data_IF_676960031085
#
_entry.id   IF_676960031085
#
_cell.length_a   1.000
_cell.length_b   1.000
_cell.length_c   1.000
_cell.angle_alpha   90.00
_cell.angle_beta   90.00
_cell.angle_gamma   90.00
#
_symmetry.space_group_name_H-M   'P 1'
#
loop_
_entity.id
_entity.type
_entity.pdbx_description
1 polymer ?
#
# COMPACT_ATOMS: atom_id res chain seq x y z
N UNK A 1 -18.85 5.76 49.98
CA UNK A 1 -19.44 5.07 48.41
C UNK A 1 -18.46 6.10 47.34
N UNK A 2 -17.10 5.69 46.92
CA UNK A 2 -16.44 6.49 45.79
C UNK A 2 -16.64 5.80 44.60
N UNK A 3 -17.65 5.82 43.61
CA UNK A 3 -17.44 5.05 42.56
C UNK A 3 -16.38 5.62 41.49
N UNK A 4 -15.27 4.41 41.38
CA UNK A 4 -14.57 4.40 40.68
C UNK A 4 -14.58 3.83 38.72
N UNK A 5 -15.10 4.93 37.91
CA UNK A 5 -15.76 4.78 36.44
C UNK A 5 -14.00 3.67 36.16
N UNK A 6 -14.37 2.30 35.22
CA UNK A 6 -13.25 2.23 34.27
C UNK A 6 -13.20 2.79 33.52
N UNK A 7 -11.96 3.53 32.90
CA UNK A 7 -11.47 4.22 32.09
C UNK A 7 -11.60 3.10 30.74
N UNK A 8 -11.92 3.40 30.06
CA UNK A 8 -12.11 2.47 28.37
C UNK A 8 -11.29 3.01 28.32
N UNK A 9 -9.64 2.33 27.75
CA UNK A 9 -8.87 2.58 26.54
C UNK A 9 -9.29 1.94 25.32
N UNK A 10 -10.31 2.81 24.39
CA UNK A 10 -10.33 2.96 23.10
C UNK A 10 -8.93 2.46 22.42
N UNK A 11 -8.37 1.91 22.40
CA UNK A 11 -7.11 1.66 21.76
C UNK A 11 -7.18 1.84 19.86
N UNK A 12 -7.09 3.20 19.81
CA UNK A 12 -6.83 3.54 18.23
C UNK A 12 -6.06 2.49 17.67
N UNK A 13 -6.51 1.62 16.82
CA UNK A 13 -6.57 0.65 16.17
C UNK A 13 -5.75 1.67 14.77
N UNK A 14 -4.89 1.85 14.19
CA UNK A 14 -4.38 2.23 13.17
C UNK A 14 -4.63 1.18 12.50
N UNK A 15 -5.69 1.59 11.16
CA UNK A 15 -6.23 0.37 10.46
C UNK A 15 -5.18 1.01 8.51
N UNK A 16 -4.61 -0.04 7.99
CA UNK A 16 -4.33 0.33 6.86
C UNK A 16 -4.79 1.21 6.02
N UNK A 17 -4.42 2.83 6.07
CA UNK A 17 -4.46 4.04 4.89
C UNK A 17 -4.42 3.13 3.68
N UNK A 18 -5.66 3.30 2.64
CA UNK A 18 -5.46 2.52 1.60
C UNK A 18 -5.05 3.82 0.86
N UNK A 19 -3.82 4.49 0.49
CA UNK A 19 -3.70 5.18 -0.51
C UNK A 19 -3.89 4.39 -1.78
N UNK A 20 -4.05 5.44 -2.94
CA UNK A 20 -4.41 4.60 -4.09
C UNK A 20 -3.70 5.70 -5.09
N UNK A 21 -2.81 4.91 -6.05
CA UNK A 21 -2.38 5.27 -7.27
C UNK A 21 -2.33 5.01 -8.44
N UNK A 22 -2.37 5.97 -9.28
CA UNK A 22 -1.70 5.12 -10.59
C UNK A 22 -0.66 4.73 -11.06
N UNK A 23 -0.67 3.28 -11.18
CA UNK A 23 0.75 2.67 -10.80
C UNK A 23 1.03 2.67 -12.73
N UNK A 24 0.40 2.66 -13.78
CA UNK A 24 0.89 3.18 -14.86
C UNK A 24 0.11 3.82 -16.13
N UNK A 25 0.03 5.00 -16.26
CA UNK A 25 -0.31 5.32 -17.75
C UNK A 25 -0.21 4.85 -18.81
N UNK A 26 -0.99 4.51 -19.72
CA UNK A 26 -1.46 4.16 -20.72
C UNK A 26 -2.12 5.18 -21.32
N UNK A 27 -1.76 5.70 -23.33
CA UNK A 27 -2.53 5.86 -24.00
C UNK A 27 -3.77 5.92 -23.89
N UNK A 28 -4.81 6.13 -24.04
CA UNK A 28 -6.16 6.05 -24.03
C UNK A 28 -7.14 5.48 -24.85
N UNK A 29 -7.71 4.57 -24.55
CA UNK A 29 -8.29 3.59 -25.81
C UNK A 29 -8.75 4.11 -27.00
N UNK A 30 -8.00 3.74 -28.42
CA UNK A 30 -8.09 4.51 -29.66
C UNK A 30 -7.99 5.83 -29.60
N UNK A 31 -7.06 6.31 -28.84
CA UNK A 31 -6.31 8.14 -29.21
C UNK A 31 -5.29 7.56 -30.24
N UNK A 32 -4.90 8.33 -30.56
CA UNK A 32 -3.80 8.14 -31.71
C UNK A 32 -3.73 9.89 -32.24
N UNK A 33 -3.31 10.70 -31.19
CA UNK A 33 -2.89 11.86 -30.90
C UNK A 33 -1.74 12.11 -30.91
N UNK A 34 -1.11 13.13 -30.50
CA UNK A 34 0.25 13.05 -30.40
C UNK A 34 0.87 12.58 -28.68
N UNK A 35 -0.11 12.63 -28.27
CA UNK A 35 0.38 12.77 -26.36
C UNK A 35 0.28 11.36 -26.10
N UNK A 36 0.64 10.34 -26.91
CA UNK A 36 0.59 8.90 -26.25
C UNK A 36 1.19 8.27 -25.03
N UNK A 37 2.23 9.42 -24.69
CA UNK A 37 3.43 8.91 -23.84
C UNK A 37 3.43 9.84 -22.50
N UNK A 38 2.18 10.08 -21.57
CA UNK A 38 1.80 10.42 -20.14
C UNK A 38 2.22 9.41 -19.35
N UNK A 39 3.15 9.97 -18.74
CA UNK A 39 3.55 9.38 -17.47
C UNK A 39 3.49 10.08 -16.11
N UNK A 40 4.04 9.29 -15.41
CA UNK A 40 3.63 9.63 -13.69
C UNK A 40 3.22 9.20 -12.81
N UNK A 41 2.76 9.69 -11.35
CA UNK A 41 2.10 9.09 -10.73
C UNK A 41 0.82 10.07 -9.86
N UNK A 42 -0.33 9.99 -10.24
CA UNK A 42 -1.15 10.17 -9.00
C UNK A 42 -1.63 9.69 -8.16
N UNK A 43 -1.28 10.22 -6.87
CA UNK A 43 -1.70 9.43 -5.50
C UNK A 43 -3.00 10.07 -5.02
N UNK A 44 -3.98 9.52 -4.63
CA UNK A 44 -5.11 9.76 -3.57
C UNK A 44 -5.29 9.54 -2.10
N UNK A 45 -5.44 10.51 -1.34
CA UNK A 45 -5.18 10.46 0.16
C UNK A 45 -7.23 10.84 0.19
N UNK A 46 -7.50 9.49 1.40
CA UNK A 46 -8.48 9.97 2.05
C UNK A 46 -8.87 10.06 3.14
N UNK A 47 -9.51 11.10 3.84
CA UNK A 47 -9.33 11.26 5.38
C UNK A 47 -10.76 10.90 6.00
N UNK A 48 -11.40 10.15 4.75
CA UNK A 48 -12.78 9.80 5.58
C UNK A 48 -13.27 8.33 6.39
N UNK A 49 -12.06 7.69 6.14
CA UNK A 49 -12.01 6.20 6.48
C UNK A 49 -12.01 6.14 8.01
N UNK A 50 -12.53 6.89 8.80
CA UNK A 50 -12.06 6.76 10.11
C UNK A 50 -10.83 5.96 10.96
N UNK A 51 -9.89 5.82 9.98
CA UNK A 51 -8.85 5.79 10.65
C UNK A 51 -7.63 6.95 9.99
N UNK A 52 -7.53 7.29 11.54
CA UNK A 52 -6.48 8.86 12.11
C UNK A 52 -5.55 8.87 11.39
N UNK A 53 -4.77 9.95 10.99
CA UNK A 53 -3.88 10.12 10.09
C UNK A 53 -2.82 10.15 10.99
N UNK A 54 -1.33 9.68 11.09
CA UNK A 54 -0.52 9.83 11.63
C UNK A 54 0.55 10.67 10.98
N UNK A 55 0.51 12.31 10.58
CA UNK A 55 0.99 12.98 10.36
C UNK A 55 2.57 13.42 10.92
N UNK A 56 3.97 13.05 9.98
CA UNK A 56 5.17 13.12 10.81
C UNK A 56 5.44 15.11 11.21
N UNK A 57 4.12 15.67 11.84
CA UNK A 57 4.61 16.74 11.25
C UNK A 57 6.27 17.66 11.66
N UNK A 58 6.15 18.19 10.72
CA UNK A 58 7.21 19.37 11.07
C UNK A 58 6.68 21.01 10.52
N UNK A 59 5.63 20.76 11.13
CA UNK A 59 4.68 22.39 12.06
C UNK A 59 4.28 22.15 13.56
N UNK A 60 4.34 22.93 14.31
CA UNK A 60 4.32 22.85 15.97
C UNK A 60 2.37 23.03 15.49
N UNK A 61 1.97 22.04 16.37
CA UNK A 61 1.04 21.84 16.65
C UNK A 61 -0.08 22.56 17.60
N UNK A 62 -1.19 23.00 16.32
CA UNK A 62 -2.68 23.31 17.41
C UNK A 62 -2.83 22.07 18.00
N UNK A 63 -3.54 22.08 19.64
CA UNK A 63 -4.05 21.02 19.74
C UNK A 63 -5.47 20.53 18.80
N UNK A 64 -5.78 19.80 18.25
CA UNK A 64 -6.83 19.16 17.73
C UNK A 64 -7.37 17.93 18.46
N UNK A 65 -8.66 18.30 19.00
CA UNK A 65 -9.38 17.54 19.99
C UNK A 65 -9.44 16.05 19.35
N UNK A 66 -9.23 15.34 19.99
CA UNK A 66 -9.55 13.93 19.58
C UNK A 66 -10.66 13.18 20.19
N UNK A 67 -11.77 12.97 19.59
CA UNK A 67 -13.42 12.67 19.22
C UNK A 67 -13.29 11.27 18.66
N UNK A 68 -14.31 10.23 19.53
CA UNK A 68 -13.75 8.80 19.87
C UNK A 68 -14.80 8.07 18.67
N UNK A 69 -14.56 7.00 18.00
CA UNK A 69 -14.87 6.20 16.88
C UNK A 69 -16.05 5.30 17.10
N UNK A 70 -17.18 6.39 16.90
CA UNK A 70 -18.41 5.39 17.07
C UNK A 70 -19.11 6.80 16.02
N UNK A 71 -18.62 7.74 14.97
CA UNK A 71 -18.89 7.91 14.17
C UNK A 71 -18.91 7.80 12.81
N UNK A 72 -19.86 7.36 12.11
CA UNK A 72 -19.68 7.24 10.05
C UNK A 72 -19.14 8.77 9.83
N UNK A 73 -18.31 9.44 9.18
CA UNK A 73 -18.33 10.38 8.82
C UNK A 73 -19.37 10.41 7.95
N UNK A 74 -20.50 11.87 8.17
CA UNK A 74 -20.80 11.91 7.17
C UNK A 74 -20.46 12.78 6.39
N UNK A 75 -20.50 12.69 4.90
CA UNK A 75 -20.52 13.35 3.82
C UNK A 75 -20.37 14.99 3.83
N UNK A 76 -19.58 15.79 4.36
CA UNK A 76 -18.56 15.24 2.42
C UNK A 76 -17.43 14.49 2.93
N UNK A 77 -16.54 13.66 1.84
CA UNK A 77 -15.53 12.53 2.04
C UNK A 77 -14.22 13.13 1.21
N UNK A 78 -14.23 14.74 1.48
CA UNK A 78 -12.93 14.93 1.04
C UNK A 78 -11.70 14.12 0.38
N UNK A 79 -11.41 13.67 -0.47
CA UNK A 79 -10.17 13.19 -1.61
C UNK A 79 -9.30 14.37 -1.85
N UNK A 80 -7.89 14.45 -1.31
CA UNK A 80 -7.02 15.14 -1.85
C UNK A 80 -6.10 14.28 -2.95
N UNK A 81 -6.05 14.59 -3.82
CA UNK A 81 -4.72 14.04 -4.91
C UNK A 81 -3.70 14.76 -4.89
N UNK A 82 -2.36 14.35 -5.47
CA UNK A 82 -1.79 14.93 -5.15
C UNK A 82 -0.68 13.77 -7.01
N UNK A 83 -0.26 15.19 -7.68
CA UNK A 83 0.24 14.45 -9.01
C UNK A 83 1.36 15.49 -9.49
N UNK A 84 2.32 14.33 -10.16
CA UNK A 84 3.38 14.30 -10.86
C UNK A 84 3.69 14.01 -12.33
N UNK A 85 3.60 14.55 -13.10
CA UNK A 85 3.01 14.04 -14.69
C UNK A 85 3.98 14.56 -15.67
N UNK A 86 4.18 13.46 -16.39
CA UNK A 86 4.87 14.17 -17.66
C UNK A 86 4.30 13.70 -19.15
N UNK A 87 4.77 14.49 -20.11
CA UNK A 87 3.70 14.21 -21.68
C UNK A 87 2.49 14.68 -21.75
N UNK A 88 2.10 15.46 -21.25
CA UNK A 88 0.83 16.33 -20.96
C UNK A 88 0.59 17.19 -22.22
N UNK A 89 -0.80 17.71 -23.07
CA UNK A 89 -0.94 18.62 -23.51
C UNK A 89 -0.52 20.09 -22.78
N UNK A 90 0.47 20.82 -23.72
CA UNK A 90 1.16 22.03 -23.55
C UNK A 90 0.52 23.18 -23.91
N UNK A 91 -0.57 22.85 -24.59
CA UNK A 91 -1.87 24.03 -24.40
C UNK A 91 -2.62 24.16 -23.28
N UNK A 92 -2.41 23.38 -22.66
CA UNK A 92 -2.43 23.26 -20.86
C UNK A 92 -2.26 24.52 -20.32
N UNK A 93 -1.12 24.90 -21.10
CA UNK A 93 0.35 26.03 -20.16
C UNK A 93 -0.16 27.83 -20.53
N UNK A 94 -0.73 28.05 -19.29
CA UNK A 94 -0.92 29.53 -18.94
C UNK A 94 -2.28 29.66 -19.35
N UNK A 95 -3.24 29.17 -19.80
CA UNK A 95 -4.25 29.13 -20.45
C UNK A 95 -5.44 28.73 -19.40
N UNK A 96 -6.74 29.52 -19.15
CA UNK A 96 -7.52 29.02 -17.95
C UNK A 96 -8.32 27.90 -18.54
N UNK A 97 -7.98 26.86 -18.38
CA UNK A 97 -9.23 25.66 -18.49
C UNK A 97 -10.73 26.02 -18.71
N UNK A 98 -11.29 26.66 -17.91
CA UNK A 98 -12.62 27.36 -18.05
C UNK A 98 -12.97 28.27 -18.61
N UNK A 99 -12.08 28.88 -19.90
CA UNK A 99 -11.89 29.18 -20.82
C UNK A 99 -11.95 28.23 -22.23
N UNK A 100 -11.54 27.22 -22.20
CA UNK A 100 -11.31 25.74 -22.70
C UNK A 100 -12.43 24.83 -23.14
N UNK A 101 -12.19 24.24 -23.76
CA UNK A 101 -13.54 23.09 -24.38
C UNK A 101 -14.02 22.26 -23.33
N UNK A 102 -14.84 22.76 -22.32
CA UNK A 102 -15.45 21.24 -21.05
C UNK A 102 -14.50 20.59 -20.82
N UNK A 103 -14.39 19.65 -21.05
CA UNK A 103 -13.09 18.69 -19.55
C UNK A 103 -11.34 19.30 -19.84
N UNK A 104 -11.39 20.44 -21.10
CA UNK A 104 -9.80 20.88 -21.47
C UNK A 104 -8.62 20.85 -19.61
N UNK A 105 -7.59 20.04 -19.72
CA UNK A 105 -6.60 19.57 -19.67
C UNK A 105 -7.28 18.89 -17.72
N UNK A 106 -8.48 18.43 -17.98
CA UNK A 106 -9.03 17.53 -16.43
C UNK A 106 -7.84 16.63 -16.42
N UNK A 107 -8.11 16.05 -15.31
CA UNK A 107 -7.51 14.96 -14.44
C UNK A 107 -8.54 14.29 -13.70
N UNK A 108 -9.82 13.32 -13.79
CA UNK A 108 -10.73 12.85 -13.37
C UNK A 108 -10.70 11.21 -13.27
N UNK A 109 -11.62 10.52 -12.08
CA UNK A 109 -12.16 9.61 -11.97
C UNK A 109 -13.38 9.14 -12.91
N UNK A 110 -13.34 8.41 -13.54
CA UNK A 110 -14.19 7.73 -14.64
C UNK A 110 -14.76 6.42 -13.96
N UNK A 111 -16.46 6.24 -14.45
CA UNK A 111 -16.83 4.78 -13.43
C UNK A 111 -16.46 3.95 -13.73
N UNK A 112 -15.78 3.82 -15.07
CA UNK A 112 -15.24 2.40 -15.48
C UNK A 112 -14.24 1.31 -14.88
N UNK A 113 -14.02 0.47 -14.65
CA UNK A 113 -12.52 -0.32 -13.96
C UNK A 113 -11.55 -0.95 -14.54
N UNK A 114 -11.59 -0.33 -16.17
CA UNK A 114 -10.86 -0.36 -17.28
C UNK A 114 -10.38 0.62 -17.79
N UNK A 115 -9.00 0.39 -18.56
CA UNK A 115 -8.51 1.33 -19.41
C UNK A 115 -8.09 0.50 -20.71
N UNK A 116 -8.73 -0.47 -21.51
CA UNK A 116 -8.52 -1.01 -22.39
C UNK A 116 -10.09 -1.02 -23.30
N UNK A 117 -10.90 -0.23 -23.09
CA UNK A 117 -12.00 0.03 -23.97
C UNK A 117 -12.95 1.09 -23.72
N UNK A 118 -12.60 2.33 -24.74
CA UNK A 118 -13.35 3.61 -24.56
C UNK A 118 -14.93 3.33 -24.03
N UNK A 119 -15.54 2.89 -24.27
CA UNK A 119 -16.88 2.03 -24.22
C UNK A 119 -17.33 2.46 -23.00
N UNK A 120 -15.74 1.02 -21.73
CA UNK A 120 -16.01 0.57 -21.00
C UNK A 120 -15.43 1.79 -19.88
N UNK A 121 -14.73 2.79 -20.21
CA UNK A 121 -14.30 3.75 -19.48
C UNK A 121 -15.39 3.97 -18.66
N UNK A 122 -16.32 4.40 -19.64
CA UNK A 122 -18.13 5.27 -19.12
C UNK A 122 -17.53 7.35 -19.04
N UNK A 123 -18.30 7.72 -18.11
CA UNK A 123 -18.32 8.88 -17.69
C UNK A 123 -17.38 9.33 -16.40
N UNK A 124 -17.21 10.65 -15.82
CA UNK A 124 -17.33 10.53 -14.87
C UNK A 124 -17.68 9.82 -13.59
N UNK A 125 -16.99 9.77 -12.57
CA UNK A 125 -17.47 9.15 -11.02
C UNK A 125 -17.79 9.67 -10.03
N UNK A 126 -19.19 9.86 -9.32
CA UNK A 126 -18.95 10.66 -8.52
C UNK A 126 -20.66 9.87 -7.57
N UNK A 127 -20.82 10.10 -6.38
CA UNK A 127 -22.42 9.89 -5.57
C UNK A 127 -22.78 10.39 -5.17
N UNK A 128 -24.36 10.55 -5.55
CA UNK A 128 -25.18 11.47 -4.81
C UNK A 128 -25.21 10.92 -3.14
N UNK A 129 -25.51 12.13 -2.44
CA UNK A 129 -25.70 13.71 -3.03
C UNK A 129 -24.57 14.31 -3.41
N UNK A 130 -23.66 14.32 -3.33
CA UNK A 130 -22.46 15.12 -3.97
C UNK A 130 -22.54 15.48 -5.44
N UNK A 131 -22.34 16.77 -6.24
CA UNK A 131 -22.21 17.13 -7.43
C UNK A 131 -21.02 16.56 -7.64
N UNK A 132 -20.94 16.24 -9.26
CA UNK A 132 -19.75 16.23 -9.87
C UNK A 132 -18.66 16.64 -10.25
N UNK A 133 -17.97 16.61 -9.29
CA UNK A 133 -16.04 17.72 -8.89
C UNK A 133 -15.53 17.72 -10.22
N UNK A 134 -15.76 16.53 -10.86
CA UNK A 134 -15.39 17.25 -12.43
C UNK A 134 -15.54 17.81 -13.77
N UNK A 135 -16.97 18.04 -13.18
CA UNK A 135 -17.85 19.20 -14.09
C UNK A 135 -17.40 20.44 -14.11
N UNK A 136 -17.60 20.79 -15.09
CA UNK A 136 -17.37 22.37 -15.07
C UNK A 136 -18.68 23.55 -14.53
N UNK A 137 -19.37 22.38 -14.11
CA UNK A 137 -20.69 22.90 -13.58
C UNK A 137 -21.18 23.87 -12.68
N UNK A 138 -20.51 25.53 -13.16
CA UNK A 138 -21.24 26.17 -12.61
C UNK A 138 -20.61 26.96 -11.45
N UNK A 139 -19.48 25.51 -10.70
CA UNK A 139 -18.95 26.36 -9.47
C UNK A 139 -17.86 27.16 -9.71
N UNK A 140 -17.41 27.23 -11.09
CA UNK A 140 -16.42 28.84 -11.28
C UNK A 140 -14.99 28.81 -11.08
N UNK A 141 -14.64 27.77 -9.56
CA UNK A 141 -13.37 28.18 -8.97
C UNK A 141 -13.10 26.64 -8.78
N UNK A 142 -13.24 25.53 -9.21
CA UNK A 142 -13.49 24.01 -8.37
C UNK A 142 -12.92 23.39 -9.42
N UNK A 143 -13.25 23.57 -10.53
CA UNK A 143 -12.69 22.47 -11.80
C UNK A 143 -11.27 22.09 -11.67
N UNK A 144 -11.06 20.73 -11.63
CA UNK A 144 -9.99 19.97 -11.46
C UNK A 144 -9.28 19.77 -12.86
N UNK A 145 -8.30 20.95 -12.94
CA UNK A 145 -7.77 20.60 -13.89
C UNK A 145 -6.22 20.83 -13.74
N UNK A 146 -4.96 20.22 -14.35
CA UNK A 146 -3.33 20.48 -14.79
C UNK A 146 -3.45 21.90 -15.34
N UNK A 147 -2.00 22.67 -14.60
CA UNK A 147 -1.37 23.25 -15.44
C UNK A 147 -0.02 22.94 -16.19
N UNK A 148 0.25 22.38 -17.62
CA UNK A 148 0.94 22.26 -17.73
C UNK A 148 2.43 23.27 -18.22
N UNK A 149 3.78 23.17 -18.03
CA UNK A 149 4.84 23.97 -18.41
C UNK A 149 5.15 23.44 -19.51
N UNK A 150 5.53 24.58 -20.27
CA UNK A 150 6.27 24.81 -21.71
C UNK A 150 6.68 23.38 -22.14
N UNK A 151 7.71 22.23 -21.62
CA UNK A 151 8.00 20.79 -21.75
C UNK A 151 6.86 20.40 -21.57
N UNK A 152 5.37 20.21 -21.20
CA UNK A 152 4.42 19.18 -21.40
C UNK A 152 4.05 18.90 -19.79
N UNK A 153 4.97 19.03 -18.72
CA UNK A 153 5.09 18.70 -17.38
C UNK A 153 3.90 19.51 -16.20
N UNK A 154 3.63 18.59 -15.43
CA UNK A 154 2.58 19.53 -14.49
C UNK A 154 3.07 18.57 -13.07
N UNK A 155 2.75 19.85 -11.76
CA UNK A 155 2.94 18.78 -10.84
C UNK A 155 1.83 19.63 -9.56
N UNK A 156 1.18 19.03 -9.10
CA UNK A 156 0.14 19.99 -7.87
C UNK A 156 -0.46 18.87 -7.25
N UNK A 157 -1.71 19.65 -6.36
CA UNK A 157 -2.62 19.04 -5.45
C UNK A 157 -4.30 19.77 -5.90
N UNK A 158 -5.06 18.91 -5.59
CA UNK A 158 -6.25 19.27 -5.71
C UNK A 158 -7.03 18.50 -4.71
N UNK A 159 -8.19 18.96 -3.98
CA UNK A 159 -9.60 18.31 -3.35
C UNK A 159 -10.50 18.26 -4.71
N UNK A 160 -10.69 17.12 -4.13
CA UNK A 160 -12.21 16.91 -4.74
C UNK A 160 -13.19 15.61 -3.54
N UNK A 161 -14.46 16.14 -3.52
CA UNK A 161 -15.84 15.67 -3.31
C UNK A 161 -16.14 14.80 -4.29
N UNK A 162 -15.86 13.60 -4.63
CA UNK A 162 -17.01 12.62 -5.10
C UNK A 162 -18.71 12.18 -4.52
N UNK A 163 -18.07 12.20 -3.02
CA UNK A 163 -19.10 11.28 -2.52
C UNK A 163 -18.99 9.80 -1.99
N UNK A 164 -17.89 9.54 -2.61
CA UNK A 164 -17.49 7.92 -2.61
C UNK A 164 -16.29 7.86 -1.59
N UNK A 165 -16.20 6.20 -1.03
CA UNK A 165 -15.06 6.17 -0.03
C UNK A 165 -13.64 5.51 -1.12
N UNK A 166 -12.73 5.20 -0.44
CA UNK A 166 -11.62 5.13 -0.72
C UNK A 166 -11.90 3.96 -2.23
N UNK A 167 -12.52 2.91 -0.88
CA UNK A 167 -13.22 1.25 -1.54
C UNK A 167 -14.06 1.39 -2.89
N UNK A 168 -14.57 2.60 -2.74
CA UNK A 168 -15.57 2.50 -3.98
C UNK A 168 -14.25 3.07 -4.95
N UNK A 169 -13.59 4.14 -4.57
CA UNK A 169 -12.50 4.31 -5.84
C UNK A 169 -11.59 3.59 -6.35
N UNK A 170 -11.52 2.93 -5.50
CA UNK A 170 -10.46 1.61 -5.85
C UNK A 170 -10.56 1.11 -7.17
N UNK A 171 -9.70 0.28 -8.28
CA UNK A 171 -9.74 -0.15 -9.86
C UNK A 171 -10.37 0.63 -10.67
N UNK A 172 -10.69 2.05 -10.42
CA UNK A 172 -11.51 2.93 -11.31
C UNK A 172 -10.63 3.73 -12.21
N UNK A 173 -10.98 4.03 -13.60
CA UNK A 173 -10.42 4.50 -14.52
C UNK A 173 -10.22 6.13 -14.30
N UNK A 174 -8.31 6.32 -13.99
CA UNK A 174 -8.30 8.03 -14.10
C UNK A 174 -7.61 7.93 -15.19
N UNK A 175 -8.61 9.16 -15.41
CA UNK A 175 -8.17 9.73 -17.45
C UNK A 175 -7.94 11.32 -16.82
N UNK A 176 -6.30 11.73 -18.10
CA UNK A 176 -6.24 12.68 -18.16
C UNK A 176 -6.59 13.12 -19.77
N UNK A 177 -6.49 14.55 -19.90
CA UNK A 177 -7.68 15.07 -20.95
C UNK A 177 -6.55 16.39 -21.65
N UNK A 178 -6.55 15.95 -22.93
CA UNK A 178 -5.66 17.56 -23.50
C UNK A 178 -6.94 18.70 -23.44
N UNK A 179 -5.80 19.94 -24.07
CA UNK A 179 -6.83 21.06 -24.61
C UNK A 179 -7.96 21.31 -24.73
N UNK A 180 -8.13 20.38 -25.79
CA UNK A 180 -9.69 20.67 -26.63
C UNK A 180 -10.13 19.29 -25.64
N UNK A 181 -10.21 18.53 -24.60
CA UNK A 181 -11.22 18.09 -23.43
C UNK A 181 -11.24 16.33 -24.20
N UNK A 182 -10.15 16.45 -25.28
CA UNK A 182 -9.99 14.68 -25.77
C UNK A 182 -9.60 14.22 -24.59
N UNK A 183 -9.74 12.98 -24.48
CA UNK A 183 -9.40 11.62 -23.19
C UNK A 183 -7.84 11.03 -24.13
N UNK A 184 -6.55 11.49 -23.48
CA UNK A 184 -5.47 11.11 -23.83
C UNK A 184 -4.98 9.99 -22.77
N UNK A 185 -4.94 9.91 -22.12
CA UNK A 185 -4.23 8.85 -21.05
C UNK A 185 -5.61 8.32 -20.06
N UNK A 186 -5.21 7.15 -19.90
CA UNK A 186 -5.72 6.29 -19.02
C UNK A 186 -4.62 5.58 -18.09
N UNK A 187 -4.96 5.59 -16.20
CA UNK A 187 -4.40 4.53 -15.04
C UNK A 187 -5.52 3.90 -14.77
N UNK A 188 -5.69 2.83 -14.01
CA UNK A 188 -6.20 2.68 -12.63
C UNK A 188 -5.72 2.82 -11.72
N UNK A 189 -6.78 3.43 -10.66
CA UNK A 189 -6.00 3.64 -9.20
C UNK A 189 -6.42 2.47 -7.99
N UNK A 190 -5.14 2.34 -8.25
CA UNK A 190 -4.15 1.31 -7.45
C UNK A 190 -4.36 1.17 -6.23
N UNK A 191 -3.96 0.49 -5.08
CA UNK A 191 -3.94 0.43 -3.74
C UNK A 191 -2.63 0.69 -3.96
N UNK A 192 -1.50 2.09 -3.29
CA UNK A 192 -0.16 2.34 -2.88
C UNK A 192 -0.54 1.16 -1.81
N UNK A 193 0.44 -0.11 -1.81
CA UNK A 193 0.64 -0.97 -0.65
C UNK A 193 1.91 -0.39 -0.31
N UNK A 194 2.41 0.23 1.19
CA UNK A 194 3.34 0.22 1.14
C UNK A 194 4.36 -1.24 1.36
N UNK A 195 5.32 -1.00 1.18
CA UNK A 195 6.22 -2.92 0.85
C UNK A 195 6.09 -3.80 1.95
N UNK A 196 5.26 -4.45 1.27
CA UNK A 196 5.09 -5.37 2.80
C UNK A 196 6.05 -6.18 2.88
N UNK A 197 6.48 -6.56 4.13
CA UNK A 197 8.01 -7.39 4.37
C UNK A 197 7.18 -8.17 6.01
N UNK A 198 8.16 -8.83 6.08
CA UNK A 198 8.59 -10.18 7.36
C UNK A 198 8.48 -9.52 8.45
N UNK A 199 8.52 -9.35 9.45
CA UNK A 199 9.79 -8.37 10.56
C UNK A 199 9.71 -9.79 11.28
N UNK A 200 9.11 -10.68 11.33
CA UNK A 200 9.49 -11.69 12.20
C UNK A 200 9.51 -13.02 11.70
N UNK A 201 10.59 -13.96 11.64
CA UNK A 201 10.60 -14.96 11.34
C UNK A 201 10.25 -16.17 12.28
N UNK A 202 9.58 -17.30 12.19
CA UNK A 202 9.45 -18.17 13.04
C UNK A 202 9.60 -19.16 12.43
N UNK A 203 10.14 -20.33 13.59
CA UNK A 203 10.78 -22.01 12.65
C UNK A 203 9.90 -22.49 11.82
N UNK A 204 9.82 -22.81 10.75
CA UNK A 204 8.82 -23.49 10.43
C UNK A 204 7.94 -24.85 10.60
N UNK A 205 6.80 -24.96 11.02
CA UNK A 205 6.10 -26.11 11.36
C UNK A 205 6.14 -26.80 10.97
N UNK A 206 6.82 -28.19 11.50
CA UNK A 206 7.53 -29.44 11.34
C UNK A 206 8.95 -29.41 11.20
N UNK A 207 10.07 -28.51 11.39
CA UNK A 207 10.98 -28.55 11.40
C UNK A 207 11.77 -28.93 12.40
N UNK A 208 12.40 -29.57 12.20
CA UNK A 208 13.09 -30.29 13.92
C UNK A 208 14.72 -30.06 13.82
N UNK A 209 14.83 -29.08 13.42
CA UNK A 209 16.56 -28.68 13.48
C UNK A 209 16.39 -27.55 15.10
N UNK A 210 17.21 -26.93 15.23
CA UNK A 210 17.26 -26.31 16.64
C UNK A 210 16.64 -25.26 16.47
N UNK A 211 17.39 -24.35 15.55
CA UNK A 211 16.68 -23.43 15.00
C UNK A 211 16.45 -23.53 13.24
N UNK A 212 16.07 -22.29 12.39
CA UNK A 212 16.62 -21.92 11.24
C UNK A 212 17.82 -21.77 10.54
N UNK A 213 18.43 -22.60 9.64
CA UNK A 213 19.80 -22.95 9.30
C UNK A 213 20.03 -22.04 8.08
N UNK A 214 20.12 -20.93 7.45
CA UNK A 214 20.64 -20.17 6.28
C UNK A 214 22.24 -20.73 5.77
N UNK A 215 23.08 -21.03 6.78
CA UNK A 215 24.25 -20.95 6.91
C UNK A 215 25.13 -21.98 5.81
N UNK A 216 24.30 -22.87 5.27
CA UNK A 216 24.50 -24.06 4.48
C UNK A 216 24.33 -23.26 2.50
N UNK A 217 23.79 -21.78 2.51
CA UNK A 217 23.09 -21.66 1.73
C UNK A 217 24.41 -20.25 1.55
N UNK A 218 25.46 -20.84 1.92
CA UNK A 218 26.93 -19.84 1.79
C UNK A 218 27.23 -20.14 -0.04
N UNK A 219 27.06 -21.35 -0.74
CA UNK A 219 27.58 -21.31 -1.84
C UNK A 219 26.25 -21.01 -2.96
N UNK A 220 25.02 -20.34 -2.16
CA UNK A 220 24.00 -20.37 -3.29
C UNK A 220 23.50 -21.81 -3.37
N UNK A 221 22.39 -21.37 -4.51
CA UNK A 221 21.72 -22.50 -4.85
C UNK A 221 22.12 -23.82 -4.71
N UNK A 222 21.62 -24.92 -4.74
CA UNK A 222 22.39 -26.38 -5.01
C UNK A 222 21.09 -26.85 -5.95
N UNK A 223 21.61 -27.70 -6.97
CA UNK A 223 20.80 -28.22 -8.50
C UNK A 223 20.36 -29.06 -8.11
N UNK A 224 20.66 -29.85 -6.87
CA UNK A 224 20.52 -31.39 -6.45
C UNK A 224 19.26 -31.32 -6.00
N UNK A 225 18.96 -29.79 -5.02
CA UNK A 225 17.72 -30.68 -4.28
C UNK A 225 16.93 -29.12 -4.84
N UNK A 226 15.34 -29.24 -4.92
CA UNK A 226 14.16 -28.15 -5.38
C UNK A 226 14.30 -27.26 -4.26
N UNK A 227 13.82 -25.79 -4.91
CA UNK A 227 13.79 -25.22 -3.69
C UNK A 227 15.16 -24.65 -2.64
N UNK A 228 16.58 -25.39 -3.30
CA UNK A 228 17.60 -24.95 -2.38
C UNK A 228 17.66 -23.43 -1.89
N UNK A 229 17.56 -23.37 -1.24
CA UNK A 229 18.04 -21.77 -0.42
C UNK A 229 16.91 -20.85 -1.38
N UNK A 230 15.70 -20.95 -1.78
CA UNK A 230 14.43 -20.25 -1.97
C UNK A 230 14.07 -19.44 -0.66
N UNK A 231 13.48 -18.14 -1.80
CA UNK A 231 12.41 -17.50 -1.00
C UNK A 231 11.16 -17.52 -1.49
N UNK A 232 10.28 -17.80 -0.83
CA UNK A 232 9.06 -17.73 -1.57
C UNK A 232 7.81 -17.42 -0.79
N UNK A 233 6.89 -16.93 -1.79
CA UNK A 233 5.22 -16.76 -1.69
C UNK A 233 4.94 -17.85 -1.03
N UNK A 234 3.89 -18.48 -0.71
CA UNK A 234 3.26 -19.37 -0.42
C UNK A 234 1.97 -19.12 -0.34
N UNK A 235 0.94 -20.02 -1.11
CA UNK A 235 -0.73 -19.41 -1.07
C UNK A 235 -1.74 -19.33 0.15
N UNK A 236 -1.23 -20.22 1.22
CA UNK A 236 -2.04 -20.01 2.35
C UNK A 236 -1.41 -18.96 3.18
N UNK A 237 -2.45 -18.64 4.57
CA UNK A 237 -2.14 -17.72 4.98
C UNK A 237 -1.29 -17.44 6.79
N UNK A 238 -1.10 -18.37 6.62
CA UNK A 238 -0.60 -18.59 8.42
C UNK A 238 0.56 -19.66 8.28
N UNK A 239 1.48 -19.40 9.02
CA UNK A 239 2.54 -20.07 9.98
C UNK A 239 2.35 -20.79 10.63
N UNK A 240 1.27 -21.11 11.23
CA UNK A 240 1.09 -22.30 12.53
C UNK A 240 1.12 -23.73 11.95
N UNK A 241 0.52 -23.95 10.94
CA UNK A 241 0.49 -25.42 10.78
C UNK A 241 1.44 -25.66 8.99
N UNK A 242 1.95 -26.35 8.95
CA UNK A 242 2.60 -26.96 7.66
C UNK A 242 1.61 -26.98 6.27
N UNK A 243 0.08 -27.27 6.75
CA UNK A 243 -1.49 -27.77 6.10
C UNK A 243 -1.76 -26.06 5.90
N UNK A 244 -1.38 -25.09 6.54
CA UNK A 244 -1.98 -24.04 6.70
C UNK A 244 -1.45 -22.97 5.31
N UNK A 245 -0.10 -23.45 5.15
CA UNK A 245 1.44 -22.56 4.81
C UNK A 245 0.72 -22.86 3.21
N UNK A 246 0.53 -24.33 2.83
CA UNK A 246 0.24 -24.71 1.14
C UNK A 246 1.45 -24.84 0.57
N UNK A 247 1.10 -24.38 -1.19
CA UNK A 247 1.92 -24.76 -1.89
C UNK A 247 2.19 -23.04 -2.31
N UNK A 248 3.73 -23.10 -3.86
CA UNK A 248 3.47 -21.70 -4.22
C UNK A 248 2.37 -20.88 -4.71
N UNK A 249 2.49 -19.68 -4.09
CA UNK A 249 2.09 -18.73 -5.11
C UNK A 249 2.16 -18.16 -6.22
N UNK A 250 0.97 -18.59 -7.07
CA UNK A 250 1.03 -17.99 -8.73
C UNK A 250 -0.54 -17.71 -9.11
N UNK A 251 -1.16 -16.69 -9.95
CA UNK A 251 -2.27 -16.78 -9.95
C UNK A 251 -2.31 -17.50 -11.11
N UNK A 252 -3.49 -18.06 -11.39
CA UNK A 252 -4.33 -18.86 -12.62
C UNK A 252 -3.29 -18.02 -13.90
N UNK A 253 -2.82 -19.04 -14.66
CA UNK A 253 -2.74 -18.57 -15.68
C UNK A 253 -1.06 -18.44 -16.01
N UNK A 254 -0.66 -18.08 -14.83
CA UNK A 254 0.90 -17.70 -14.92
C UNK A 254 1.72 -19.08 -14.34
N UNK A 255 3.29 -19.08 -15.30
CA UNK A 255 4.01 -19.76 -14.78
C UNK A 255 4.42 -19.55 -13.14
N UNK A 256 4.41 -20.92 -12.80
CA UNK A 256 5.26 -20.65 -11.32
C UNK A 256 6.84 -19.97 -11.23
N UNK A 257 6.52 -19.18 -10.36
CA UNK A 257 7.84 -17.87 -10.50
C UNK A 257 9.16 -18.90 -9.84
N UNK A 258 8.69 -19.32 -8.68
CA UNK A 258 9.25 -20.01 -7.38
C UNK A 258 10.42 -20.98 -7.79
N UNK A 259 10.20 -22.17 -9.05
CA UNK A 259 11.03 -22.53 -9.71
C UNK A 259 12.18 -22.29 -10.15
N UNK A 260 12.50 -21.13 -9.98
CA UNK A 260 13.50 -20.38 -10.90
C UNK A 260 14.44 -20.04 -9.63
N UNK A 261 15.42 -20.83 -10.21
CA UNK A 261 17.04 -20.52 -9.41
C UNK A 261 17.06 -18.79 -8.78
N UNK A 262 16.94 -18.11 -9.94
CA UNK A 262 17.32 -16.59 -9.44
C UNK A 262 16.73 -15.72 -7.95
N UNK A 263 15.07 -16.85 -7.68
CA UNK A 263 14.78 -16.82 -6.27
C UNK A 263 15.24 -17.59 -5.26
N UNK A 264 16.31 -17.55 -5.08
CA UNK A 264 17.62 -18.17 -4.04
C UNK A 264 17.97 -17.14 -3.57
N UNK A 265 18.50 -17.04 -2.29
CA UNK A 265 19.51 -16.31 -1.40
C UNK A 265 21.02 -16.62 -1.32
N UNK A 266 21.91 -16.23 -1.18
CA UNK A 266 23.26 -16.39 -0.79
C UNK A 266 22.87 -15.92 0.22
N UNK A 267 23.89 -16.90 1.54
CA UNK A 267 24.03 -15.72 2.70
C UNK A 267 25.62 -15.85 3.02
N UNK A 268 26.01 -15.15 4.30
CA UNK A 268 27.37 -15.39 4.44
C UNK A 268 27.66 -16.54 5.32
N UNK A 269 28.20 -16.84 5.93
CA UNK A 269 28.58 -18.04 6.43
C UNK A 269 28.05 -17.88 7.87
N UNK A 270 27.90 -16.71 8.25
CA UNK A 270 27.11 -16.37 9.82
C UNK A 270 25.55 -16.87 9.55
N UNK A 271 24.86 -17.31 8.37
CA UNK A 271 23.98 -17.10 8.10
C UNK A 271 23.21 -16.24 7.26
N UNK A 272 23.33 -14.93 7.08
CA UNK A 272 22.83 -13.44 7.36
C UNK A 272 23.16 -13.15 5.80
N UNK A 273 21.67 -13.03 5.19
CA UNK A 273 21.82 -12.78 3.84
C UNK A 273 21.05 -10.90 3.34
N UNK A 274 21.20 -10.64 2.30
CA UNK A 274 21.10 -9.15 2.06
C UNK A 274 21.17 -9.34 0.28
N UNK A 275 20.03 -8.92 0.03
CA UNK A 275 19.50 -8.86 -1.73
C UNK A 275 18.27 -8.15 -2.28
N UNK A 276 18.60 -8.12 -3.42
CA UNK A 276 16.90 -8.30 -4.35
C UNK A 276 17.06 -9.15 -5.10
N UNK A 277 15.40 -9.59 -5.29
CA UNK A 277 15.17 -10.69 -6.20
C UNK A 277 13.71 -10.20 -6.86
N UNK A 278 13.30 -10.41 -7.87
CA UNK A 278 12.07 -9.95 -8.65
C UNK A 278 11.52 -11.56 -9.00
N UNK A 279 10.22 -11.70 -8.56
CA UNK A 279 9.51 -12.66 -9.34
C UNK A 279 8.06 -11.97 -9.50
N UNK A 280 7.41 -13.08 -10.99
CA UNK A 280 5.78 -12.44 -11.63
C UNK A 280 5.13 -13.47 -10.92
N UNK A 281 4.45 -12.95 -9.91
CA UNK A 281 3.45 -14.14 -9.86
C UNK A 281 1.72 -14.20 -10.57
N UNK A 282 1.54 -12.83 -11.07
CA UNK A 282 0.55 -12.38 -12.10
C UNK A 282 -0.46 -11.57 -11.21
N UNK A 283 -0.25 -12.10 -9.66
CA UNK A 283 -0.78 -10.92 -8.21
C UNK A 283 -0.34 -9.82 -8.68
N UNK A 284 -1.44 -8.95 -7.77
CA UNK A 284 -1.03 -7.39 -6.60
C UNK A 284 -0.80 -7.72 -6.04
N UNK A 285 -0.39 -6.84 -4.95
CA UNK A 285 0.60 -6.61 -3.84
C UNK A 285 -0.42 -7.12 -3.04
N UNK A 286 -2.16 -6.38 -2.92
CA UNK A 286 -3.10 -7.12 -2.18
C UNK A 286 -3.50 -8.80 -2.20
N UNK A 287 -2.57 -9.07 -3.23
CA UNK A 287 -2.94 -10.68 -3.20
C UNK A 287 -1.99 -11.49 -2.79
N UNK A 288 -1.24 -10.75 -2.62
CA UNK A 288 -0.25 -11.30 -1.15
C UNK A 288 0.01 -11.01 0.53
N UNK A 289 -0.80 -9.95 0.46
CA UNK A 289 -0.54 -9.45 1.76
C UNK A 289 -1.60 -10.77 2.73
N UNK A 290 -0.65 -10.72 3.80
CA UNK A 290 -1.22 -12.04 4.91
C UNK A 290 -1.00 -13.61 4.31
N UNK A 291 -0.03 -13.55 2.96
CA UNK A 291 0.20 -14.69 2.64
C UNK A 291 1.75 -14.95 3.16
N UNK A 292 1.84 -16.43 3.31
CA UNK A 292 3.02 -17.07 4.38
C UNK A 292 4.65 -16.99 3.28
N UNK A 293 5.37 -16.19 3.65
CA UNK A 293 6.72 -16.20 2.98
C UNK A 293 7.98 -17.45 4.02
N UNK A 294 8.14 -18.22 2.77
CA UNK A 294 8.56 -19.16 3.19
C UNK A 294 10.38 -19.08 3.15
N UNK A 295 11.31 -19.22 3.92
CA UNK A 295 12.83 -19.45 3.71
C UNK A 295 12.98 -21.23 3.80
N UNK A 296 13.53 -20.99 2.49
CA UNK A 296 14.05 -22.72 2.38
C UNK A 296 15.45 -22.86 2.71
N UNK A 297 16.22 -24.22 3.19
CA UNK A 297 17.51 -24.29 3.46
C UNK A 297 18.01 -24.87 2.50
N UNK A 298 19.60 -25.37 2.38
CA UNK A 298 20.12 -25.63 1.51
C UNK A 298 19.95 -26.65 1.07
N UNK A 299 18.97 -28.06 1.86
CA UNK A 299 18.41 -29.02 1.08
C UNK A 299 16.65 -28.84 0.35
N UNK A 300 16.56 -27.63 0.40
CA UNK A 300 15.00 -27.44 -0.18
C UNK A 300 14.05 -27.37 0.53
N UNK A 301 14.42 -28.02 1.92
CA UNK A 301 13.71 -27.86 3.31
C UNK A 301 13.39 -26.75 3.41
N UNK A 302 11.89 -26.80 4.13
CA UNK A 302 11.04 -24.87 4.71
C UNK A 302 11.77 -25.27 5.90
N UNK A 303 12.78 -23.75 6.11
CA UNK A 303 13.29 -23.69 7.44
C UNK A 303 12.95 -22.52 8.41
N UNK A 304 12.15 -21.70 7.67
CA UNK A 304 11.27 -20.78 8.12
C UNK A 304 10.17 -20.00 7.87
N UNK A 305 9.17 -19.58 8.61
CA UNK A 305 7.96 -19.00 7.56
C UNK A 305 8.03 -17.63 8.82
N UNK A 306 7.30 -16.71 8.11
CA UNK A 306 6.25 -15.51 8.50
C UNK A 306 5.07 -14.61 7.22
N UNK A 307 4.33 -13.90 8.08
CA UNK A 307 3.36 -13.48 7.35
C UNK A 307 3.76 -12.43 6.59
N UNK A 308 3.04 -12.24 5.38
CA UNK A 308 3.52 -10.79 4.45
C UNK A 308 2.11 -9.57 5.54
N UNK A 309 3.06 -8.80 5.71
CA UNK A 309 2.28 -7.78 6.63
C UNK A 309 2.66 -6.32 5.96
N UNK A 310 1.35 -5.21 6.09
CA UNK A 310 2.15 -3.73 5.83
C UNK A 310 3.76 -3.70 6.65
N UNK A 311 4.64 -3.06 5.74
CA UNK A 311 5.83 -2.13 6.70
C UNK A 311 5.20 -1.38 7.82
N UNK A 312 4.59 -1.49 9.01
CA UNK A 312 4.84 -0.42 9.85
C UNK A 312 6.28 -0.27 10.25
N UNK A 313 6.41 0.82 10.06
CA UNK A 313 7.51 1.91 10.10
C UNK A 313 8.44 1.76 12.36
N UNK A 314 6.74 1.43 12.68
CA UNK A 314 6.56 1.45 14.50
C UNK A 314 6.78 -0.09 14.50
N UNK A 315 6.75 -1.02 14.06
CA UNK A 315 7.03 -2.07 14.67
C UNK A 315 5.02 -2.87 15.28
N UNK A 316 5.32 -4.11 15.85
CA UNK A 316 3.65 -4.15 16.29
C UNK A 316 3.70 -3.67 17.38
N UNK A 317 2.43 -2.97 17.57
CA UNK A 317 2.06 -2.68 18.91
C UNK A 317 2.81 -3.30 20.43
N UNK A 318 3.82 -2.53 20.96
CA UNK A 318 4.19 -3.29 22.53
C UNK A 318 3.00 -4.15 23.21
N UNK A 319 3.23 -5.09 23.46
CA UNK A 319 1.41 -6.35 24.82
C UNK A 319 1.50 -4.90 25.68
N UNK A 320 0.08 -5.31 25.68
CA UNK A 320 -0.55 -4.54 26.86
C UNK A 320 -0.61 -4.19 27.97
N UNK A 321 0.04 -3.19 28.94
CA UNK A 321 0.88 -2.89 30.06
C UNK A 321 0.28 -3.45 30.86
N UNK A 322 -1.07 -4.57 31.19
CA UNK A 322 -0.98 -5.76 32.33
C UNK A 322 -0.51 -6.87 32.00
N UNK A 323 0.34 -6.86 30.96
CA UNK A 323 1.12 -8.34 31.08
C UNK A 323 2.64 -8.09 31.20
N UNK A 324 3.03 -7.22 31.36
CA UNK A 324 4.32 -6.88 31.81
C UNK A 324 4.64 -6.75 33.62
N UNK A 325 3.24 -5.79 33.37
CA UNK A 325 3.15 -5.70 35.33
C UNK A 325 3.26 -6.84 36.66
N UNK A 326 3.19 -7.84 36.35
CA UNK A 326 3.12 -9.52 36.89
C UNK A 326 4.35 -10.04 36.81
N UNK A 327 5.18 -10.17 35.48
CA UNK A 327 6.41 -10.58 35.33
C UNK A 327 7.59 -9.44 36.08
N UNK A 328 7.55 -7.99 35.87
CA UNK A 328 8.58 -7.15 36.45
C UNK A 328 8.48 -7.50 38.09
N UNK A 329 7.57 -7.68 38.52
CA UNK A 329 6.92 -7.41 39.71
C UNK A 329 7.48 -9.26 40.50
N UNK A 330 7.78 -10.28 39.90
CA UNK A 330 8.29 -11.15 40.11
C UNK A 330 10.10 -11.25 39.98
N UNK A 331 10.74 -10.09 39.39
CA UNK A 331 12.02 -10.59 38.77
C UNK A 331 13.23 -9.10 38.65
N UNK A 332 12.79 -8.72 40.40
CA UNK A 332 13.18 -6.82 40.41
C UNK A 332 14.66 -6.85 40.18
N UNK A 333 15.33 -8.07 40.14
CA UNK A 333 16.60 -7.82 39.91
C UNK A 333 17.46 -7.93 38.24
N UNK A 334 16.42 -8.77 37.59
CA UNK A 334 16.95 -9.11 36.41
C UNK A 334 16.27 -8.01 35.09
N UNK A 335 17.76 -6.92 34.72
CA UNK A 335 17.92 -6.30 33.30
C UNK A 335 16.95 -7.16 32.48
N UNK A 336 15.67 -6.84 31.62
CA UNK A 336 15.54 -7.19 30.39
C UNK A 336 16.72 -7.23 29.40
N UNK A 337 16.97 -8.53 29.00
CA UNK A 337 18.39 -9.21 27.69
C UNK A 337 17.87 -8.02 26.58
N UNK A 338 18.86 -7.65 25.94
CA UNK A 338 19.22 -6.50 25.23
C UNK A 338 18.59 -7.54 23.53
N UNK A 339 17.87 -8.89 24.19
CA UNK A 339 17.46 -9.65 22.47
C UNK A 339 16.07 -9.64 22.94
N UNK A 340 15.41 -9.80 23.54
CA UNK A 340 13.96 -9.39 23.72
C UNK A 340 13.53 -8.08 23.30
N UNK A 341 12.73 -7.34 22.58
CA UNK A 341 11.86 -6.64 22.26
C UNK A 341 11.06 -6.49 23.17
N UNK A 342 11.00 -5.58 24.08
CA UNK A 342 10.37 -5.02 24.78
C UNK A 342 10.17 -3.40 23.98
N UNK A 343 8.95 -3.20 23.39
CA UNK A 343 8.61 -1.69 22.99
C UNK A 343 8.81 -0.89 23.91
N UNK A 344 9.63 0.13 23.85
CA UNK A 344 10.08 1.72 24.06
C UNK A 344 9.28 1.68 25.77
N UNK A 345 9.65 1.20 26.43
CA UNK A 345 10.04 1.46 27.95
C UNK A 345 11.25 2.17 28.29
N UNK A 346 10.33 3.77 27.97
CA UNK A 346 10.77 5.17 28.47
C UNK A 346 10.32 5.15 30.10
N UNK A 347 11.46 5.03 30.62
CA UNK A 347 11.81 5.52 32.36
C UNK A 347 11.12 4.23 33.01
N UNK A 348 11.97 3.33 33.73
CA UNK A 348 12.18 2.85 34.83
C UNK A 348 12.80 4.20 35.48
N UNK A 349 12.09 4.58 36.41
CA UNK A 349 13.17 5.75 37.92
C UNK A 349 13.04 5.23 38.86
N UNK A 350 14.20 4.68 39.72
CA UNK A 350 14.17 4.02 41.24
C UNK A 350 12.92 5.19 41.92
#
# INVERSE_FOLDING_TARGET
MLSIAPAIHLGAQCGPKIELATVKFGPYPGYGGPFSSVTGKVSLYSDGDGVQACFPSRRPALPIAVRGSDHIPTPPYPQTFVYDLSGLDTGCNGTDPLELSGNACGIHIHSGFTCSSASEVGGHYYQSPAADPWSDGGMGEDYVAFYSTTEGTASGSFDADTGATTSDLLGRAFVVHDANGGRIACALMEPVVDPLCVTNFATYPGYYGAFPDATGCAGGYNASFGNSCGLHIHSGSSCEAASQVGGHYATNGFADPWTEKSLSYVSSTNGNAEGKLSAVTGGTSLDVLGKAFVVHGYDGGRIACGTLEYCDPCGPPPPPANVCMPWCKNNPDKHCPKTQLCGSCYFCYH
#
